data_IF_273821046396
#
_entry.id   IF_273821046396
#
_cell.length_a   1.000
_cell.length_b   1.000
_cell.length_c   1.000
_cell.angle_alpha   90.00
_cell.angle_beta   90.00
_cell.angle_gamma   90.00
#
_symmetry.space_group_name_H-M   'P 1'
#
loop_
_entity.id
_entity.type
_entity.pdbx_description
1 polymer ?
#
# COMPACT_ATOMS: atom_id res chain seq x y z
N UNK A 1 43.89 -39.75 1.06
CA UNK A 1 43.99 -38.52 1.69
C UNK A 1 43.17 -37.53 1.06
N UNK A 2 42.74 -37.18 -0.13
CA UNK A 2 41.68 -36.82 -1.17
C UNK A 2 40.23 -36.81 -0.50
N UNK A 3 39.77 -37.58 -0.09
CA UNK A 3 38.69 -38.28 0.82
C UNK A 3 38.78 -37.56 2.32
N UNK A 4 39.36 -37.70 2.82
CA UNK A 4 39.43 -37.31 4.31
C UNK A 4 39.41 -35.45 4.09
N UNK A 5 40.16 -35.07 2.91
CA UNK A 5 39.70 -33.67 3.35
C UNK A 5 37.91 -33.10 2.57
N UNK A 6 37.78 -33.92 1.73
CA UNK A 6 36.53 -33.67 1.03
C UNK A 6 35.62 -33.34 2.08
N UNK A 7 35.38 -34.84 2.86
CA UNK A 7 34.56 -35.10 4.50
C UNK A 7 34.53 -34.46 5.17
N UNK A 8 36.25 -33.77 5.64
CA UNK A 8 36.39 -32.82 6.40
C UNK A 8 35.92 -31.58 6.00
N UNK A 9 35.37 -31.24 4.96
CA UNK A 9 35.28 -29.81 4.26
C UNK A 9 33.92 -29.89 4.71
N UNK A 10 33.33 -30.77 4.20
CA UNK A 10 31.62 -31.72 4.08
C UNK A 10 31.50 -30.75 5.66
N UNK A 11 31.79 -31.33 6.34
CA UNK A 11 31.39 -31.39 8.05
C UNK A 11 31.49 -29.32 8.48
N UNK A 12 32.70 -29.21 7.66
CA UNK A 12 32.99 -27.42 8.35
C UNK A 12 32.14 -27.19 7.65
N UNK A 13 31.13 -27.28 6.56
CA UNK A 13 29.98 -26.58 5.90
C UNK A 13 28.28 -27.14 6.41
N UNK A 14 28.61 -28.07 6.84
CA UNK A 14 27.27 -28.56 8.30
C UNK A 14 27.81 -28.04 9.63
N UNK A 15 28.40 -27.28 10.24
CA UNK A 15 28.70 -27.06 11.36
C UNK A 15 28.50 -25.64 10.73
N UNK A 16 28.52 -24.82 9.77
CA UNK A 16 27.97 -23.78 8.96
C UNK A 16 26.44 -23.73 8.92
N UNK A 17 26.31 -24.47 8.55
CA UNK A 17 24.88 -24.90 8.65
C UNK A 17 23.64 -24.62 9.45
N UNK A 18 24.34 -24.99 10.69
CA UNK A 18 23.92 -24.97 11.98
C UNK A 18 23.72 -23.70 12.25
N UNK A 19 24.89 -22.22 11.82
CA UNK A 19 25.52 -21.19 12.50
C UNK A 19 23.73 -20.38 11.07
N UNK A 20 23.34 -20.73 10.12
CA UNK A 20 22.65 -20.48 9.23
C UNK A 20 21.27 -20.41 9.63
N UNK A 21 21.38 -21.53 10.29
CA UNK A 21 19.67 -21.83 10.20
C UNK A 21 19.27 -21.15 11.82
N UNK A 22 20.44 -20.73 12.77
CA UNK A 22 20.57 -19.78 13.95
C UNK A 22 20.18 -18.58 13.62
N UNK A 23 20.67 -18.06 12.47
CA UNK A 23 20.46 -16.38 11.62
C UNK A 23 19.48 -16.58 11.66
N UNK A 24 18.56 -17.17 10.72
CA UNK A 24 17.12 -17.26 10.24
C UNK A 24 16.24 -17.23 11.71
N UNK A 25 16.17 -17.83 12.14
CA UNK A 25 15.71 -17.83 13.59
C UNK A 25 15.62 -16.29 14.35
N UNK A 26 16.79 -15.71 14.45
CA UNK A 26 16.83 -14.68 15.28
C UNK A 26 15.96 -13.40 14.31
N UNK A 27 15.96 -13.41 12.99
CA UNK A 27 14.65 -12.67 12.21
C UNK A 27 13.85 -12.72 12.39
N UNK A 28 13.30 -13.97 12.42
CA UNK A 28 11.61 -13.88 12.10
C UNK A 28 10.52 -13.84 13.41
N UNK A 29 11.70 -13.71 14.56
CA UNK A 29 11.26 -13.98 15.62
C UNK A 29 10.64 -15.32 16.27
N UNK A 30 10.75 -15.45 17.53
CA UNK A 30 10.62 -16.58 18.27
C UNK A 30 9.24 -17.60 18.23
N UNK A 31 7.81 -17.01 17.88
CA UNK A 31 6.79 -17.40 18.72
C UNK A 31 6.40 -18.40 17.69
N UNK A 32 6.36 -18.12 16.26
CA UNK A 32 5.16 -18.80 14.80
C UNK A 32 5.83 -20.25 14.56
N UNK A 33 7.60 -19.59 14.13
CA UNK A 33 8.20 -20.65 13.71
C UNK A 33 9.39 -21.98 14.59
N UNK A 34 9.47 -21.89 15.53
CA UNK A 34 10.00 -23.15 16.56
C UNK A 34 9.36 -24.44 16.06
N UNK A 35 7.59 -24.88 15.50
CA UNK A 35 7.63 -26.34 14.87
C UNK A 35 8.21 -26.67 13.60
N UNK A 36 8.36 -25.37 12.74
CA UNK A 36 9.00 -25.89 11.27
C UNK A 36 10.37 -26.02 11.61
N UNK A 37 11.09 -25.78 12.61
CA UNK A 37 12.60 -25.37 12.91
C UNK A 37 13.12 -26.80 13.45
N UNK A 38 12.22 -27.44 14.04
CA UNK A 38 12.47 -28.80 14.73
C UNK A 38 13.03 -29.67 13.79
N UNK A 39 12.31 -30.33 12.63
CA UNK A 39 12.27 -31.29 11.57
C UNK A 39 13.95 -30.97 10.86
N UNK A 40 14.01 -29.82 10.34
CA UNK A 40 14.99 -29.04 9.56
C UNK A 40 16.34 -29.29 10.67
N UNK A 41 16.28 -28.93 12.10
CA UNK A 41 17.04 -29.09 12.90
C UNK A 41 18.16 -30.56 13.03
N UNK A 42 16.72 -31.37 13.24
CA UNK A 42 16.65 -32.72 13.41
C UNK A 42 17.79 -33.20 11.86
N UNK A 43 17.23 -32.65 11.21
CA UNK A 43 17.56 -33.19 9.95
C UNK A 43 18.99 -32.97 9.32
N UNK A 44 19.47 -31.96 9.58
CA UNK A 44 21.17 -31.52 9.57
C UNK A 44 21.62 -32.31 10.81
N UNK A 45 21.10 -32.12 11.97
CA UNK A 45 21.89 -32.88 13.09
C UNK A 45 22.14 -34.88 12.61
N UNK A 46 21.08 -35.32 11.70
CA UNK A 46 21.18 -36.26 11.16
C UNK A 46 22.20 -36.65 10.18
N UNK A 47 22.07 -35.90 9.19
CA UNK A 47 22.88 -35.43 8.35
C UNK A 47 24.84 -35.32 9.11
N UNK A 48 24.95 -34.50 9.88
CA UNK A 48 26.11 -34.74 10.78
C UNK A 48 26.99 -35.76 11.72
N UNK A 49 25.86 -36.48 12.04
CA UNK A 49 25.89 -37.84 12.33
C UNK A 49 26.16 -39.28 11.65
N UNK A 50 25.99 -38.56 10.04
CA UNK A 50 26.13 -39.36 8.95
C UNK A 50 28.09 -39.43 8.28
N UNK A 51 28.03 -37.73 8.64
CA UNK A 51 29.61 -37.45 8.12
C UNK A 51 30.43 -38.09 9.28
N UNK A 52 29.85 -37.71 10.80
CA UNK A 52 31.11 -38.38 11.70
C UNK A 52 31.14 -39.85 11.58
N UNK A 53 29.95 -40.73 11.58
CA UNK A 53 30.47 -41.95 11.70
C UNK A 53 31.14 -42.19 9.77
N UNK A 54 30.98 -41.81 8.78
CA UNK A 54 31.29 -42.22 7.42
C UNK A 54 33.18 -41.74 7.46
N UNK A 55 33.46 -40.87 8.52
CA UNK A 55 34.64 -40.36 8.45
C UNK A 55 35.67 -41.32 9.16
N UNK A 56 34.75 -41.67 10.76
CA UNK A 56 35.37 -42.66 11.74
C UNK A 56 35.28 -43.84 10.68
N UNK A 57 34.82 -44.68 9.98
CA UNK A 57 34.97 -45.62 9.30
C UNK A 57 36.40 -45.35 8.04
N UNK A 58 36.08 -44.24 7.80
CA UNK A 58 37.68 -43.89 6.90
C UNK A 58 38.91 -44.05 7.66
N UNK A 59 38.79 -43.48 8.78
CA UNK A 59 40.29 -42.97 9.93
C UNK A 59 40.49 -44.72 9.74
N UNK A 60 39.54 -45.57 10.44
CA UNK A 60 40.32 -46.94 10.78
C UNK A 60 40.14 -47.58 9.44
N UNK A 61 39.87 -47.38 8.65
CA UNK A 61 40.23 -48.16 7.01
C UNK A 61 41.30 -47.31 6.24
N UNK A 62 42.46 -47.24 6.72
CA UNK A 62 43.25 -46.28 6.31
C UNK A 62 43.79 -46.87 4.91
N UNK A 63 43.82 -48.79 4.50
CA UNK A 63 44.38 -49.20 3.43
C UNK A 63 43.37 -49.54 2.32
N UNK A 64 42.54 -48.67 2.07
CA UNK A 64 41.73 -49.43 0.92
C UNK A 64 41.05 -48.30 0.20
N UNK A 65 41.68 -47.38 -0.14
CA UNK A 65 40.98 -46.29 -1.12
C UNK A 65 40.73 -46.31 -2.50
N UNK A 66 39.68 -47.02 -2.62
CA UNK A 66 38.83 -47.27 -3.99
C UNK A 66 38.32 -46.41 -4.35
N UNK A 67 37.49 -46.45 -5.50
CA UNK A 67 37.09 -45.03 -6.48
C UNK A 67 35.91 -45.30 -5.72
N UNK A 68 35.11 -46.20 -5.08
CA UNK A 68 33.76 -45.85 -4.43
C UNK A 68 33.70 -45.27 -3.31
N UNK A 69 35.09 -44.80 -2.26
CA UNK A 69 34.75 -44.12 -1.20
C UNK A 69 35.32 -42.82 -2.03
N UNK A 70 35.94 -42.27 -3.01
CA UNK A 70 35.77 -41.27 -3.40
C UNK A 70 34.41 -40.94 -4.12
N UNK A 71 34.06 -41.52 -4.46
CA UNK A 71 32.62 -41.17 -4.46
C UNK A 71 31.58 -41.07 -3.90
N UNK A 72 31.38 -41.66 -2.59
CA UNK A 72 30.77 -41.75 -2.02
C UNK A 72 30.92 -40.59 -1.12
N UNK A 73 32.46 -39.94 -0.68
CA UNK A 73 32.97 -38.26 -0.47
C UNK A 73 32.67 -37.38 -0.96
N UNK A 74 32.40 -37.06 -2.42
CA UNK A 74 31.71 -36.12 -3.82
C UNK A 74 30.35 -36.09 -3.12
N UNK A 75 29.70 -37.21 -3.39
CA UNK A 75 28.55 -37.38 -2.62
C UNK A 75 28.49 -36.31 -1.24
N UNK A 76 28.67 -37.17 -0.47
CA UNK A 76 28.89 -36.03 0.59
C UNK A 76 28.96 -34.59 0.68
N UNK A 77 30.18 -34.64 -0.16
CA UNK A 77 30.27 -32.88 0.26
C UNK A 77 29.76 -32.26 -1.01
N UNK A 78 28.95 -32.89 -2.07
CA UNK A 78 27.94 -31.75 -2.80
C UNK A 78 26.82 -31.56 -2.12
N UNK A 79 26.19 -32.36 -0.90
CA UNK A 79 24.90 -32.34 -0.23
C UNK A 79 25.23 -31.69 0.89
N UNK A 80 26.29 -31.38 1.38
CA UNK A 80 26.24 -30.29 2.35
C UNK A 80 26.61 -28.79 2.12
N UNK A 81 27.19 -29.01 0.84
CA UNK A 81 26.97 -27.44 -0.42
C UNK A 81 25.74 -27.17 -0.55
N UNK A 82 25.29 -28.41 -0.98
CA UNK A 82 23.53 -27.95 -1.37
C UNK A 82 22.88 -28.14 -0.37
N UNK A 83 22.75 -27.82 1.01
CA UNK A 83 22.00 -28.19 2.05
C UNK A 83 22.11 -26.54 2.52
N UNK A 84 23.85 -25.72 1.89
CA UNK A 84 24.15 -24.57 2.83
C UNK A 84 23.59 -23.97 1.32
N UNK A 85 23.72 -24.45 0.38
CA UNK A 85 23.09 -23.36 -0.78
C UNK A 85 21.33 -23.16 -0.10
N UNK A 86 20.64 -24.09 -0.07
CA UNK A 86 19.34 -24.14 0.29
C UNK A 86 19.02 -23.01 0.76
N UNK A 87 19.88 -23.61 2.65
CA UNK A 87 19.63 -22.50 3.77
C UNK A 87 19.89 -21.08 3.16
N UNK A 88 20.83 -20.92 2.63
CA UNK A 88 20.99 -19.43 2.42
C UNK A 88 20.12 -18.48 1.08
N UNK A 89 19.76 -19.42 0.53
CA UNK A 89 18.51 -18.90 -0.54
C UNK A 89 17.56 -18.54 0.25
N UNK A 90 17.16 -19.73 1.36
CA UNK A 90 15.79 -19.32 1.98
C UNK A 90 15.99 -18.18 3.11
N UNK A 91 17.48 -18.36 3.86
CA UNK A 91 17.63 -16.90 4.44
C UNK A 91 16.63 -15.74 3.85
N UNK A 92 17.96 -15.74 2.10
CA UNK A 92 17.46 -14.46 1.36
C UNK A 92 15.85 -14.10 1.26
N UNK A 93 15.50 -14.94 0.33
CA UNK A 93 13.56 -15.00 0.39
C UNK A 93 12.89 -14.58 1.76
N UNK A 94 13.08 -15.46 2.85
CA UNK A 94 12.69 -14.99 4.21
C UNK A 94 12.86 -13.30 4.60
N UNK A 95 14.14 -13.37 4.37
CA UNK A 95 14.49 -11.43 4.83
C UNK A 95 13.85 -10.71 3.81
N UNK A 96 13.62 -11.06 2.21
CA UNK A 96 13.16 -9.91 1.47
C UNK A 96 11.79 -10.01 1.78
N UNK A 97 10.81 -11.04 2.09
CA UNK A 97 9.21 -11.55 2.48
C UNK A 97 8.70 -10.67 3.34
N UNK A 98 9.70 -10.74 4.51
CA UNK A 98 9.63 -9.57 5.99
C UNK A 98 9.50 -8.16 5.69
N UNK A 99 10.60 -7.73 4.90
CA UNK A 99 10.47 -6.16 4.36
C UNK A 99 9.20 -6.04 3.45
N UNK A 100 9.00 -6.86 2.46
CA UNK A 100 8.07 -6.96 1.64
C UNK A 100 6.89 -6.68 2.43
N UNK A 101 6.45 -7.11 3.71
CA UNK A 101 5.45 -7.43 4.46
C UNK A 101 5.34 -5.76 5.23
N UNK A 102 6.35 -5.32 5.55
CA UNK A 102 6.61 -4.38 6.15
C UNK A 102 6.58 -3.19 5.27
N UNK A 103 6.57 -3.04 4.34
CA UNK A 103 6.74 -2.39 3.11
C UNK A 103 4.93 -2.10 2.99
N UNK A 104 4.42 -3.14 2.66
CA UNK A 104 2.89 -3.31 2.47
C UNK A 104 2.41 -2.58 3.56
N UNK A 105 2.40 -3.16 4.62
CA UNK A 105 1.60 -2.38 5.86
C UNK A 105 2.08 -0.66 5.87
N UNK A 106 3.59 -0.31 5.84
CA UNK A 106 3.66 1.44 5.61
C UNK A 106 2.56 1.65 4.29
N UNK A 107 2.45 1.28 3.02
CA UNK A 107 2.00 1.72 2.32
C UNK A 107 0.43 1.53 2.76
N UNK A 108 -0.04 0.37 2.79
CA UNK A 108 -1.54 0.74 3.35
C UNK A 108 -2.07 1.52 4.32
N UNK A 109 -1.51 1.50 5.54
CA UNK A 109 -1.50 2.80 6.33
C UNK A 109 -1.39 4.04 5.82
N UNK A 110 -0.64 4.26 4.96
CA UNK A 110 -0.25 6.06 3.98
C UNK A 110 -1.94 5.70 3.02
N UNK A 111 -1.93 4.62 2.64
CA UNK A 111 -3.66 4.89 1.59
C UNK A 111 -4.50 4.95 2.51
N UNK A 112 -4.60 4.28 3.55
CA UNK A 112 -6.05 4.60 4.60
C UNK A 112 -5.82 6.10 4.99
N UNK A 113 -4.98 6.84 5.27
CA UNK A 113 -4.62 7.93 5.34
C UNK A 113 -5.39 8.97 4.55
N UNK A 114 -4.44 8.47 3.22
CA UNK A 114 -4.51 9.42 1.99
C UNK A 114 -6.48 9.43 1.98
N UNK A 115 -6.79 8.34 2.07
CA UNK A 115 -8.27 8.43 1.66
C UNK A 115 -9.13 8.70 2.75
N UNK A 116 -8.87 8.76 4.00
CA UNK A 116 -9.61 9.52 4.78
C UNK A 116 -9.58 10.96 4.74
N UNK A 117 -7.78 11.72 3.89
CA UNK A 117 -8.12 12.92 4.03
C UNK A 117 -8.61 13.26 2.62
N UNK A 118 -9.00 12.29 1.28
CA UNK A 118 -9.78 12.70 -0.04
C UNK A 118 -11.13 12.78 0.35
N UNK A 119 -11.82 11.90 1.26
CA UNK A 119 -12.93 11.61 1.75
C UNK A 119 -13.52 13.04 2.62
N UNK A 120 -12.75 13.78 3.11
CA UNK A 120 -13.19 15.10 3.79
C UNK A 120 -13.12 16.09 2.94
N UNK A 121 -12.48 15.59 2.05
CA UNK A 121 -12.01 17.10 1.03
C UNK A 121 -13.45 16.71 0.10
N UNK A 122 -13.88 16.15 -0.28
CA UNK A 122 -14.89 15.52 -1.02
C UNK A 122 -16.37 16.06 -0.24
N UNK A 123 -16.32 16.15 0.87
CA UNK A 123 -17.75 16.05 1.67
C UNK A 123 -17.67 17.67 1.68
N UNK A 124 -16.36 18.21 1.84
CA UNK A 124 -16.03 20.04 2.09
C UNK A 124 -16.22 20.39 0.68
N UNK A 125 -16.06 19.84 -0.40
CA UNK A 125 -16.48 20.29 -1.66
C UNK A 125 -17.75 20.09 -2.18
N UNK A 126 -18.32 19.57 -2.00
CA UNK A 126 -20.15 19.23 -1.88
C UNK A 126 -20.59 20.31 -0.98
N UNK A 127 -20.25 20.14 0.46
CA UNK A 127 -21.11 21.65 0.71
C UNK A 127 -20.99 22.81 0.40
N UNK A 128 -19.37 23.20 -0.09
CA UNK A 128 -19.23 24.94 -0.68
C UNK A 128 -20.01 24.61 -2.37
N UNK A 129 -20.41 23.46 -3.19
CA UNK A 129 -21.10 23.35 -4.27
C UNK A 129 -22.57 23.71 -3.57
N UNK A 130 -23.40 23.08 -2.73
CA UNK A 130 -24.58 23.22 -2.65
C UNK A 130 -24.40 24.43 -1.67
N UNK A 131 -23.63 25.20 -1.43
CA UNK A 131 -23.79 26.33 -0.92
C UNK A 131 -23.63 27.66 -2.06
N UNK A 132 -23.02 27.36 -3.27
CA UNK A 132 -22.66 27.60 -4.17
C UNK A 132 -23.90 28.20 -4.66
N UNK A 133 -24.55 26.88 -5.22
CA UNK A 133 -25.93 26.65 -5.88
C UNK A 133 -26.92 27.42 -5.27
N UNK A 134 -27.28 27.23 -3.56
CA UNK A 134 -28.33 28.21 -3.13
C UNK A 134 -28.37 30.05 -3.13
N UNK A 135 -26.66 30.04 -3.07
CA UNK A 135 -26.48 31.31 -3.50
C UNK A 135 -26.67 31.80 -5.00
N UNK A 136 -26.57 31.44 -5.58
CA UNK A 136 -27.02 31.55 -6.61
C UNK A 136 -28.27 31.40 -7.51
N UNK A 137 -29.16 30.58 -6.71
CA UNK A 137 -30.43 30.41 -6.87
C UNK A 137 -31.20 32.27 -6.02
N UNK A 138 -30.41 32.50 -5.01
CA UNK A 138 -31.06 33.32 -3.93
C UNK A 138 -30.36 34.63 -4.62
N UNK A 139 -29.73 35.09 -5.50
CA UNK A 139 -28.99 36.13 -6.42
C UNK A 139 -30.18 36.29 -8.06
N UNK A 140 -30.40 34.71 -8.04
CA UNK A 140 -31.34 34.56 -9.57
C UNK A 140 -32.49 35.17 -8.85
N UNK A 141 -33.57 35.37 -7.83
CA UNK A 141 -34.72 35.39 -7.55
C UNK A 141 -34.47 36.97 -7.08
N UNK A 142 -33.18 38.25 -6.50
CA UNK A 142 -33.29 38.81 -6.47
C UNK A 142 -33.13 40.03 -7.59
N UNK A 143 -32.36 39.18 -8.69
CA UNK A 143 -32.42 40.14 -9.61
C UNK A 143 -34.39 39.80 -10.28
N UNK A 144 -34.47 38.58 -10.54
CA UNK A 144 -36.40 38.73 -10.46
C UNK A 144 -37.14 39.74 -9.90
N UNK A 145 -37.00 39.92 -8.68
CA UNK A 145 -37.68 41.00 -7.73
C UNK A 145 -37.49 42.37 -8.43
N UNK A 146 -35.98 42.34 -8.36
CA UNK A 146 -35.72 43.58 -9.15
C UNK A 146 -36.22 44.15 -10.54
N UNK A 147 -35.93 43.07 -11.27
CA UNK A 147 -36.92 43.32 -12.55
C UNK A 147 -38.70 43.58 -12.22
N UNK A 148 -39.14 43.18 -11.54
CA UNK A 148 -40.45 42.83 -11.39
C UNK A 148 -41.08 44.59 -10.77
N UNK A 149 -39.81 44.93 -9.26
CA UNK A 149 -39.87 46.25 -9.61
C UNK A 149 -39.84 47.52 -10.47
N UNK A 150 -38.63 47.43 -10.82
CA UNK A 150 -38.52 47.92 -12.26
C UNK A 150 -39.50 48.31 -13.05
N UNK A 151 -40.60 47.03 -13.36
CA UNK A 151 -41.42 47.19 -14.45
C UNK A 151 -42.42 47.87 -13.83
N UNK A 152 -43.01 47.64 -12.36
CA UNK A 152 -43.83 48.07 -11.47
C UNK A 152 -43.98 49.63 -11.31
N UNK A 153 -42.37 50.23 -11.40
CA UNK A 153 -42.32 51.42 -10.92
C UNK A 153 -42.34 52.56 -12.49
N UNK A 154 -41.78 51.27 -13.57
CA UNK A 154 -42.10 52.36 -15.18
C UNK A 154 -43.70 52.14 -15.92
N UNK A 155 -44.70 51.29 -14.85
CA UNK A 155 -45.69 51.55 -15.17
C UNK A 155 -46.87 52.38 -14.34
N UNK A 156 -46.25 52.62 -13.17
CA UNK A 156 -46.80 54.11 -12.39
C UNK A 156 -46.58 55.09 -12.86
N UNK A 157 -44.69 55.38 -13.25
CA UNK A 157 -44.92 56.78 -13.94
C UNK A 157 -45.40 57.12 -15.87
N UNK A 158 -45.57 56.14 -16.00
CA UNK A 158 -46.50 56.29 -17.33
C UNK A 158 -47.86 56.28 -16.52
N UNK A 159 -48.71 55.84 -16.11
CA UNK A 159 -50.02 56.00 -15.11
C UNK A 159 -49.71 57.76 -14.93
N UNK A 160 -48.87 58.16 -14.21
CA UNK A 160 -49.21 59.39 -13.25
C UNK A 160 -48.85 60.48 -14.39
N UNK A 161 -48.03 60.32 -15.41
CA UNK A 161 -47.97 61.24 -16.71
C UNK A 161 -48.80 61.31 -17.58
N UNK A 162 -49.54 60.07 -17.99
CA UNK A 162 -50.98 60.08 -18.67
C UNK A 162 -52.13 60.91 -17.75
N UNK A 163 -52.27 60.72 -16.60
CA UNK A 163 -53.24 61.58 -15.96
C UNK A 163 -52.73 62.91 -15.58
N UNK A 164 -51.48 63.45 -15.59
CA UNK A 164 -50.88 64.56 -16.09
C UNK A 164 -51.43 65.39 -17.10
N UNK A 165 -51.16 64.54 -18.07
CA UNK A 165 -51.91 64.82 -19.31
C UNK A 165 -53.44 64.81 -19.66
N UNK A 166 -53.89 64.35 -19.19
CA UNK A 166 -55.31 64.45 -19.46
C UNK A 166 -56.28 65.30 -18.66
N UNK A 167 -55.54 65.39 -17.52
CA UNK A 167 -55.58 66.76 -16.79
C UNK A 167 -55.29 68.04 -17.50
N UNK A 168 -54.69 68.31 -17.91
CA UNK A 168 -53.95 69.48 -19.07
C UNK A 168 -54.96 69.32 -19.64
N UNK A 169 -55.34 68.37 -20.53
CA UNK A 169 -56.33 68.23 -22.15
C UNK A 169 -57.75 68.74 -21.60
N UNK A 170 -58.36 67.98 -20.05
CA UNK A 170 -59.56 68.73 -19.64
C UNK A 170 -59.55 70.18 -19.29
N UNK A 171 -58.47 70.45 -18.66
CA UNK A 171 -58.42 71.86 -18.16
C UNK A 171 -58.45 72.74 -19.42
N UNK A 172 -58.40 72.64 -20.60
CA UNK A 172 -57.86 73.15 -22.04
C UNK A 172 -59.28 72.99 -22.44
N UNK A 173 -59.96 71.96 -22.52
CA UNK A 173 -61.16 71.85 -22.87
C UNK A 173 -62.47 72.45 -22.01
N UNK A 174 -62.48 72.28 -20.65
CA UNK A 174 -63.22 73.62 -20.15
C UNK A 174 -62.65 74.86 -20.10
N UNK A 175 -61.79 75.53 -20.74
CA UNK A 175 -61.25 76.56 -21.13
C UNK A 175 -61.86 77.12 -22.40
N UNK A 176 -61.83 76.26 -23.55
CA UNK A 176 -62.62 76.13 -24.68
C UNK A 176 -64.53 76.68 -24.42
N UNK A 177 -64.77 75.86 -23.72
CA UNK A 177 -65.83 75.60 -23.42
C UNK A 177 -66.45 76.39 -22.49
N UNK A 178 -65.36 77.69 -22.03
CA UNK A 178 -66.32 78.74 -21.20
C UNK A 178 -66.30 79.59 -21.86
N UNK A 179 -66.09 79.79 -23.12
CA UNK A 179 -65.54 80.28 -23.88
C UNK A 179 -67.14 80.72 -25.32
N UNK A 180 -67.80 79.89 -25.07
CA UNK A 180 -69.38 79.69 -25.92
C UNK A 180 -70.35 80.39 -25.05
#
# INVERSE_FOLDING_TARGET
MINLLLVSCGVLLMVYSIVLCQNINTKIGKKELNKERLPILILICLFILGYVAFLSRLIITLNSHGINELLVSAIFFFGAMFVVIVLKVNNKLITKLINNSLRVDKVNKELQRKNKELSHKTDALKISEEKYKARSKELDETLEDFYTIRLGVQEQIEKETIEEENKKVKDRLDEIRSEE
#
